data_IF_916408027585
#
_entry.id   IF_916408027585
#
_cell.length_a   1.000
_cell.length_b   1.000
_cell.length_c   1.000
_cell.angle_alpha   90.00
_cell.angle_beta   90.00
_cell.angle_gamma   90.00
#
_symmetry.space_group_name_H-M   'P 1'
#
loop_
_entity.id
_entity.type
_entity.pdbx_description
1 polymer ?
#
# COMPACT_ATOMS: atom_id res chain seq x y z
N UNK A 1 38.83 31.18 -38.74
CA UNK A 1 38.54 30.04 -38.91
C UNK A 1 38.27 29.49 -37.24
N UNK A 2 36.90 28.77 -37.29
CA UNK A 2 36.34 29.07 -35.73
C UNK A 2 36.85 27.49 -35.12
N UNK A 3 37.99 27.40 -34.43
CA UNK A 3 38.25 26.53 -33.96
C UNK A 3 37.60 26.23 -32.28
N UNK A 4 37.26 27.07 -31.68
CA UNK A 4 36.77 27.55 -30.10
C UNK A 4 35.41 26.36 -29.59
N UNK A 5 34.76 26.15 -30.70
CA UNK A 5 33.05 25.40 -30.48
C UNK A 5 33.59 24.09 -30.59
N UNK A 6 34.70 23.28 -31.00
CA UNK A 6 34.79 22.11 -30.93
C UNK A 6 35.09 21.31 -29.39
N UNK A 7 35.37 22.07 -28.69
CA UNK A 7 36.00 21.55 -27.15
C UNK A 7 34.84 21.63 -26.06
N UNK A 8 34.54 22.37 -26.23
CA UNK A 8 32.95 22.38 -25.36
C UNK A 8 31.94 20.85 -25.89
N UNK A 9 32.13 20.71 -26.86
CA UNK A 9 30.68 20.09 -27.30
C UNK A 9 31.45 18.07 -26.93
N UNK A 10 32.66 17.97 -26.70
CA UNK A 10 33.49 17.08 -26.13
C UNK A 10 33.13 16.84 -25.08
N UNK A 11 33.03 18.07 -24.07
CA UNK A 11 33.05 17.81 -22.56
C UNK A 11 31.82 17.28 -22.05
N UNK A 12 30.31 17.46 -22.80
CA UNK A 12 29.00 16.78 -22.26
C UNK A 12 28.46 16.00 -22.55
N UNK A 13 30.01 15.15 -23.25
CA UNK A 13 29.23 13.65 -23.28
C UNK A 13 29.90 12.75 -22.80
N UNK A 14 30.73 12.81 -21.35
CA UNK A 14 31.20 12.34 -20.55
C UNK A 14 30.50 12.04 -19.27
N UNK A 15 29.81 12.91 -18.94
CA UNK A 15 28.64 12.82 -17.81
C UNK A 15 27.77 11.44 -17.72
N UNK A 16 28.68 10.18 -17.20
CA UNK A 16 27.66 9.32 -17.05
C UNK A 16 26.79 9.21 -16.41
N UNK A 17 25.19 8.88 -17.00
CA UNK A 17 24.24 9.11 -15.79
C UNK A 17 24.65 8.60 -14.59
N UNK A 18 24.72 10.01 -13.16
CA UNK A 18 24.88 9.33 -12.29
C UNK A 18 23.82 8.16 -11.14
N UNK A 19 24.16 7.26 -10.83
CA UNK A 19 23.15 6.25 -10.76
C UNK A 19 23.00 6.34 -9.54
N UNK A 20 21.50 6.82 -9.07
CA UNK A 20 21.15 7.41 -7.81
C UNK A 20 21.67 6.60 -6.43
N UNK A 21 21.95 7.52 -5.51
CA UNK A 21 22.14 6.49 -3.80
C UNK A 21 21.61 5.49 -3.78
N UNK A 22 19.93 5.71 -4.66
CA UNK A 22 19.12 4.62 -3.55
C UNK A 22 18.67 3.07 -4.87
N UNK A 23 19.52 3.65 -5.76
CA UNK A 23 19.63 2.29 -6.47
C UNK A 23 19.74 0.96 -6.16
N UNK A 24 21.67 0.94 -5.61
CA UNK A 24 22.32 -0.08 -5.47
C UNK A 24 21.34 -1.04 -4.02
N UNK A 25 20.50 -0.12 -2.85
CA UNK A 25 19.71 -0.80 -1.92
C UNK A 25 18.11 -0.97 -2.37
N UNK A 26 17.45 -0.72 -3.71
CA UNK A 26 16.79 -0.64 -4.04
C UNK A 26 16.74 -2.53 -4.98
N UNK A 27 17.79 -2.34 -5.58
CA UNK A 27 18.29 -4.24 -6.37
C UNK A 27 19.15 -4.80 -5.18
N UNK A 28 19.52 -4.50 -4.04
CA UNK A 28 20.23 -5.31 -3.14
C UNK A 28 18.79 -5.99 -2.35
N UNK A 29 17.57 -5.05 -1.67
CA UNK A 29 16.15 -5.31 -1.49
C UNK A 29 15.58 -6.04 -2.22
N UNK A 30 15.62 -6.07 -4.08
CA UNK A 30 14.76 -6.56 -5.21
C UNK A 30 15.72 -8.32 -4.75
N UNK A 31 16.86 -8.00 -4.51
CA UNK A 31 17.71 -9.48 -4.86
C UNK A 31 17.46 -10.41 -2.98
N UNK A 32 17.72 -9.78 -2.31
CA UNK A 32 17.42 -9.95 -0.91
C UNK A 32 15.47 -10.95 -1.03
N UNK A 33 14.66 -9.72 -1.22
CA UNK A 33 13.00 -10.49 -1.65
C UNK A 33 13.31 -11.71 -2.30
N UNK A 34 13.77 -12.27 -3.36
CA UNK A 34 13.89 -13.05 -4.10
C UNK A 34 14.44 -14.31 -3.73
N UNK A 35 14.90 -13.70 -2.42
CA UNK A 35 15.95 -15.18 -2.03
C UNK A 35 15.44 -15.23 -0.39
N UNK A 36 14.34 -14.80 -0.56
CA UNK A 36 13.16 -15.10 0.96
C UNK A 36 13.19 -14.47 2.31
N UNK A 37 14.72 -13.87 2.36
CA UNK A 37 15.31 -12.83 3.01
C UNK A 37 14.31 -11.45 3.40
N UNK A 38 13.53 -11.86 3.72
CA UNK A 38 12.24 -10.85 4.18
C UNK A 38 12.69 -9.68 4.90
N UNK A 39 13.94 -10.06 6.13
CA UNK A 39 13.97 -8.80 6.80
C UNK A 39 14.97 -8.08 6.22
N UNK A 40 15.91 -8.78 5.32
CA UNK A 40 16.96 -7.83 5.04
C UNK A 40 16.61 -7.24 3.72
N UNK A 41 15.65 -7.69 2.87
CA UNK A 41 14.79 -7.30 1.97
C UNK A 41 14.22 -5.81 2.65
N UNK A 42 13.51 -6.01 3.57
CA UNK A 42 12.92 -4.58 4.23
C UNK A 42 13.71 -3.46 4.84
N UNK A 43 15.41 -3.83 5.00
CA UNK A 43 16.20 -3.00 5.39
C UNK A 43 16.67 -2.36 4.33
N UNK A 44 16.85 -2.94 3.35
CA UNK A 44 17.67 -2.34 2.05
C UNK A 44 16.13 -1.52 1.39
N UNK A 45 14.90 -1.82 1.27
CA UNK A 45 14.00 -0.87 0.84
C UNK A 45 13.88 0.22 1.60
N UNK A 46 14.07 0.41 2.82
CA UNK A 46 14.08 1.19 3.15
C UNK A 46 15.07 2.31 3.44
N UNK A 47 15.92 1.75 3.33
CA UNK A 47 16.80 2.45 3.09
C UNK A 47 16.89 3.34 1.54
N UNK A 48 16.62 2.49 0.23
CA UNK A 48 16.47 3.08 -0.22
C UNK A 48 15.47 3.94 -0.85
N UNK A 49 14.19 4.13 0.32
CA UNK A 49 13.17 4.87 0.39
C UNK A 49 14.00 6.37 0.75
N UNK A 50 14.60 6.21 1.97
CA UNK A 50 15.08 7.05 2.77
C UNK A 50 16.45 8.26 1.99
N UNK A 51 16.68 7.74 0.81
CA UNK A 51 17.75 8.18 -0.05
C UNK A 51 16.77 8.34 -1.44
N UNK A 52 15.07 8.12 -1.55
CA UNK A 52 14.34 9.32 -2.44
C UNK A 52 13.49 8.14 -3.11
N UNK A 53 13.73 7.09 -3.12
CA UNK A 53 13.59 5.89 -3.87
C UNK A 53 11.71 5.99 -3.55
N UNK A 54 10.75 6.27 -4.57
CA UNK A 54 9.61 6.47 -4.02
C UNK A 54 8.81 4.53 -4.24
N UNK A 55 9.49 4.10 -5.29
CA UNK A 55 9.19 3.07 -5.78
C UNK A 55 9.87 1.74 -4.35
N UNK A 56 10.77 2.20 -3.86
CA UNK A 56 10.90 1.34 -2.88
C UNK A 56 10.13 0.75 -1.92
N UNK A 57 9.14 2.29 -0.79
CA UNK A 57 8.51 2.00 -0.17
C UNK A 57 7.14 1.23 -0.79
N UNK A 58 6.63 1.08 -1.52
CA UNK A 58 6.17 -0.37 -1.87
C UNK A 58 6.53 -1.67 -1.55
N UNK A 59 7.80 -1.87 -2.28
CA UNK A 59 8.52 -2.97 -1.78
C UNK A 59 8.51 -3.44 -0.05
N UNK A 60 8.96 -2.30 0.39
CA UNK A 60 9.12 -2.26 2.25
C UNK A 60 7.93 -2.69 2.51
N UNK A 61 6.66 -2.04 1.85
CA UNK A 61 5.23 -2.84 2.48
C UNK A 61 5.16 -4.22 2.19
N UNK A 62 5.25 -4.58 0.80
CA UNK A 62 5.23 -5.96 0.38
C UNK A 62 5.97 -7.34 1.30
N UNK A 63 6.99 -6.79 1.73
CA UNK A 63 8.38 -7.14 2.26
C UNK A 63 7.72 -7.72 4.52
N UNK A 64 6.65 -6.17 4.70
CA UNK A 64 5.99 -6.28 5.83
C UNK A 64 5.26 -7.26 5.68
N UNK A 65 4.72 -7.83 4.46
CA UNK A 65 3.16 -9.31 4.85
C UNK A 65 3.93 -10.34 4.41
N UNK A 66 4.90 -10.26 3.90
CA UNK A 66 5.73 -11.63 3.74
C UNK A 66 6.32 -11.89 5.39
N UNK A 67 6.58 -11.25 6.05
CA UNK A 67 7.23 -11.14 7.68
C UNK A 67 5.68 -11.24 8.42
N UNK A 68 4.35 -11.67 8.02
CA UNK A 68 3.81 -12.05 8.87
C UNK A 68 3.05 -10.76 9.65
N UNK A 69 3.38 -9.67 8.95
CA UNK A 69 2.54 -8.29 9.81
C UNK A 69 1.94 -7.29 8.94
N UNK A 70 0.86 -8.23 8.65
CA UNK A 70 -0.38 -7.68 7.40
C UNK A 70 -0.43 -6.13 7.63
N UNK A 71 -0.89 -5.59 9.27
CA UNK A 71 -1.68 -4.53 9.40
C UNK A 71 -0.35 -3.52 9.24
N UNK A 72 0.73 -3.36 9.41
CA UNK A 72 2.00 -2.39 8.83
C UNK A 72 1.82 -2.60 7.59
N UNK A 73 1.53 -4.01 6.74
CA UNK A 73 1.62 -3.29 5.32
C UNK A 73 0.77 -3.31 4.91
N UNK A 74 -0.22 -2.73 5.12
CA UNK A 74 -1.40 -1.93 5.24
C UNK A 74 -1.04 -0.20 5.16
N UNK A 75 -0.85 0.12 6.56
CA UNK A 75 0.06 1.60 6.46
C UNK A 75 0.87 1.81 5.25
N UNK A 76 2.09 0.66 5.50
CA UNK A 76 3.06 1.12 4.74
C UNK A 76 2.49 1.31 3.22
N UNK A 77 1.44 0.51 2.42
CA UNK A 77 1.23 0.31 1.10
C UNK A 77 0.31 1.88 0.79
N UNK A 78 -0.72 2.05 2.20
CA UNK A 78 -1.18 3.58 2.50
C UNK A 78 -0.33 4.71 1.60
N UNK A 79 0.49 4.48 3.01
CA UNK A 79 1.75 5.98 2.51
C UNK A 79 2.65 5.67 1.48
N UNK A 80 2.81 4.33 1.03
CA UNK A 80 3.16 4.31 -0.67
C UNK A 80 2.14 4.98 -1.86
N UNK A 81 1.04 4.77 -1.94
CA UNK A 81 0.32 5.34 -2.77
C UNK A 81 0.02 7.02 -2.39
N UNK A 82 0.07 7.60 -0.95
CA UNK A 82 0.32 8.65 -1.40
C UNK A 82 1.69 9.26 -1.88
N UNK A 83 2.60 8.78 -1.94
CA UNK A 83 4.42 9.47 -2.08
C UNK A 83 3.80 9.41 -3.46
N UNK A 84 3.88 7.77 -4.07
CA UNK A 84 3.46 7.67 -5.83
C UNK A 84 2.98 6.37 -6.12
N UNK A 85 1.64 6.76 -6.29
CA UNK A 85 0.85 5.64 -7.31
C UNK A 85 1.19 4.93 -8.27
N UNK A 86 1.83 5.55 -9.37
CA UNK A 86 1.84 5.15 -10.56
C UNK A 86 3.33 4.08 -10.36
N UNK A 87 3.75 4.12 -9.26
CA UNK A 87 5.14 3.19 -9.26
C UNK A 87 4.40 1.69 -8.71
N UNK A 88 2.90 1.70 -8.68
CA UNK A 88 2.41 0.37 -8.49
C UNK A 88 2.67 -0.85 -10.08
N UNK A 89 2.80 -2.18 -9.43
CA UNK A 89 2.31 -3.14 -10.78
C UNK A 89 1.13 -4.07 -9.77
N UNK A 90 1.01 -4.86 -10.91
CA UNK A 90 -0.27 -6.17 -10.66
C UNK A 90 0.01 -6.77 -9.55
N UNK A 91 1.57 -6.97 -10.05
CA UNK A 91 2.12 -8.12 -8.59
C UNK A 91 1.95 -7.18 -6.76
N UNK A 92 1.85 -5.69 -7.12
CA UNK A 92 2.30 -4.75 -5.97
C UNK A 92 0.77 -4.99 -5.41
N UNK A 93 -0.11 -4.54 -6.73
CA UNK A 93 -1.15 -5.20 -6.12
C UNK A 93 -2.12 -6.17 -5.24
N UNK A 94 -1.43 -7.28 -5.70
CA UNK A 94 -1.59 -8.48 -5.34
C UNK A 94 -1.14 -8.63 -3.96
N UNK A 95 -0.01 -8.28 -3.50
CA UNK A 95 0.40 -7.96 -2.26
C UNK A 95 -0.34 -7.01 -1.41
N UNK A 96 -0.90 -5.90 -1.78
CA UNK A 96 -1.93 -5.17 -1.21
C UNK A 96 -3.21 -5.88 -0.49
N UNK A 97 -3.71 -6.58 -1.73
CA UNK A 97 -4.75 -7.26 -1.76
C UNK A 97 -4.99 -8.50 -0.40
N UNK A 98 -3.65 -8.97 -0.60
CA UNK A 98 -3.17 -10.01 0.87
C UNK A 98 -3.20 -9.25 1.72
N UNK A 99 -2.71 -8.29 2.02
CA UNK A 99 -2.18 -7.63 3.18
C UNK A 99 -3.59 -6.73 3.76
N UNK A 100 -4.89 -6.56 3.30
CA UNK A 100 -5.96 -6.41 3.47
C UNK A 100 -6.47 -7.18 3.69
N UNK A 101 -6.42 -8.75 2.80
CA UNK A 101 -7.28 -9.71 3.10
C UNK A 101 -6.69 -9.88 4.87
N UNK A 102 -5.66 -10.42 5.26
CA UNK A 102 -5.09 -10.61 6.15
C UNK A 102 -5.29 -9.81 7.42
N UNK A 103 -5.71 -8.58 7.64
CA UNK A 103 -5.77 -7.43 8.27
C UNK A 103 -7.73 -7.44 8.44
N UNK A 104 -7.93 -8.27 8.08
CA UNK A 104 -9.65 -8.13 7.94
C UNK A 104 -10.58 -7.12 6.83
N UNK A 105 -9.70 -6.59 5.93
CA UNK A 105 -10.04 -5.21 5.32
C UNK A 105 -10.51 -5.97 3.75
N UNK A 106 -11.98 -6.77 4.04
CA UNK A 106 -12.30 -7.18 3.22
C UNK A 106 -12.58 -6.95 1.77
N UNK A 107 -13.08 -5.55 1.75
CA UNK A 107 -13.84 -4.42 0.65
C UNK A 107 -12.18 -4.23 0.26
N UNK A 108 -11.46 -3.47 1.19
CA UNK A 108 -10.26 -3.16 0.65
C UNK A 108 -9.08 -4.09 -0.35
N UNK A 109 -9.50 -5.51 0.42
CA UNK A 109 -9.20 -6.72 -0.62
C UNK A 109 -10.09 -6.88 -1.67
N UNK A 110 -11.01 -6.92 -2.08
CA UNK A 110 -12.01 -7.36 -3.17
C UNK A 110 -11.10 -6.08 -4.43
N UNK A 111 -11.45 -5.06 -4.13
CA UNK A 111 -10.63 -4.07 -5.30
C UNK A 111 -9.29 -4.22 -4.97
N UNK A 112 -8.58 -4.53 -4.56
CA UNK A 112 -6.98 -4.97 -5.10
C UNK A 112 -6.82 -5.77 -5.86
N UNK A 113 -7.58 -7.27 -5.62
CA UNK A 113 -8.07 -8.80 -6.56
C UNK A 113 -8.36 -8.52 -7.53
N UNK A 114 -9.41 -7.56 -7.88
CA UNK A 114 -10.09 -7.05 -9.12
C UNK A 114 -9.05 -6.21 -10.00
N UNK A 115 -8.72 -5.54 -9.19
CA UNK A 115 -7.51 -4.22 -10.09
C UNK A 115 -6.20 -5.00 -10.25
N UNK A 116 -5.81 -5.66 -9.91
CA UNK A 116 -4.64 -6.89 -10.40
C UNK A 116 -5.13 -8.17 -11.21
N UNK A 117 -6.23 -8.71 -10.99
CA UNK A 117 -7.07 -9.51 -11.63
C UNK A 117 -6.79 -8.92 -13.34
N UNK A 118 -7.32 -7.74 -13.64
CA UNK A 118 -7.16 -7.17 -15.10
C UNK A 118 -6.22 -6.98 -15.55
N UNK A 119 -5.08 -7.31 -14.88
CA UNK A 119 -3.50 -7.09 -15.63
C UNK A 119 -2.78 -8.47 -14.98
N UNK A 120 -3.50 -9.44 -14.34
CA UNK A 120 -2.50 -10.75 -13.93
C UNK A 120 -2.18 -11.72 -14.99
N UNK A 121 -1.53 -12.50 -15.39
CA UNK A 121 -1.35 -13.89 -16.03
C UNK A 121 -2.22 -14.67 -15.18
N UNK A 122 -1.91 -15.51 -16.75
CA UNK A 122 -3.44 -16.66 -16.76
C UNK A 122 -3.64 -17.74 -15.47
N UNK A 123 -2.44 -17.79 -14.79
CA UNK A 123 -1.66 -18.51 -13.16
C UNK A 123 -2.57 -17.91 -12.55
N UNK A 124 -2.55 -16.46 -12.24
CA UNK A 124 -3.55 -16.00 -10.77
C UNK A 124 -4.67 -15.56 -11.10
N UNK A 125 -5.35 -15.30 -12.10
CA UNK A 125 -6.76 -14.64 -12.67
C UNK A 125 -7.50 -15.83 -11.49
N UNK A 126 -7.56 -17.35 -11.93
CA UNK A 126 -8.35 -18.26 -11.33
C UNK A 126 -8.35 -17.93 -9.49
N UNK A 127 -7.07 -17.66 -9.24
CA UNK A 127 -6.50 -17.77 -7.63
C UNK A 127 -7.55 -16.72 -7.15
N UNK A 128 -7.17 -15.29 -7.79
CA UNK A 128 -7.76 -13.78 -7.31
C UNK A 128 -9.56 -13.81 -7.20
N UNK A 129 -10.10 -14.71 -9.01
CA UNK A 129 -11.61 -14.77 -8.30
C UNK A 129 -12.07 -15.72 -7.43
N UNK A 130 -11.45 -17.26 -6.88
CA UNK A 130 -11.22 -17.65 -5.73
C UNK A 130 -11.57 -16.76 -4.68
N UNK A 131 -10.77 -16.37 -4.46
CA UNK A 131 -10.41 -15.48 -3.58
C UNK A 131 -11.15 -14.19 -2.82
N UNK A 132 -11.70 -13.78 -4.03
CA UNK A 132 -12.98 -12.99 -4.02
C UNK A 132 -14.15 -13.61 -4.01
N UNK A 133 -14.69 -14.44 -3.95
CA UNK A 133 -15.42 -15.64 -4.17
C UNK A 133 -15.54 -15.67 -2.77
N UNK A 134 -14.40 -16.13 -2.18
CA UNK A 134 -14.38 -16.39 -0.40
C UNK A 134 -15.07 -14.80 -0.07
N UNK A 135 -14.18 -13.64 -0.18
CA UNK A 135 -14.71 -12.76 0.49
C UNK A 135 -16.25 -12.33 0.63
N UNK A 136 -16.82 -12.79 -0.57
CA UNK A 136 -18.33 -12.72 -1.09
C UNK A 136 -19.22 -13.30 0.11
N UNK A 137 -18.76 -14.04 -0.06
CA UNK A 137 -19.36 -15.01 0.97
C UNK A 137 -19.11 -14.67 2.74
N UNK A 138 -18.04 -14.37 3.26
CA UNK A 138 -17.30 -13.78 4.62
C UNK A 138 -18.71 -12.49 4.43
N UNK A 139 -18.45 -11.00 3.55
CA UNK A 139 -19.61 -10.16 3.50
C UNK A 139 -20.67 -10.38 3.94
N UNK A 140 -21.88 -11.60 3.92
CA UNK A 140 -23.00 -11.66 4.23
C UNK A 140 -23.76 -10.61 4.90
N UNK A 141 -24.76 -10.35 4.87
CA UNK A 141 -25.12 -9.12 5.55
C UNK A 141 -25.27 -9.92 6.76
N UNK A 142 -25.53 -10.78 7.64
CA UNK A 142 -25.80 -11.24 8.37
C UNK A 142 -24.56 -10.89 9.71
N UNK A 143 -23.56 -10.66 8.54
CA UNK A 143 -22.43 -10.47 9.31
C UNK A 143 -21.68 -8.93 9.48
N UNK A 144 -22.40 -8.73 8.68
CA UNK A 144 -21.63 -6.90 8.47
C UNK A 144 -22.02 -6.17 10.02
N UNK A 145 -22.99 -5.99 10.53
CA UNK A 145 -23.25 -5.59 11.78
C UNK A 145 -21.82 -5.71 12.69
N UNK A 146 -21.81 -6.88 13.33
CA UNK A 146 -20.44 -7.48 14.27
C UNK A 146 -18.90 -6.66 13.79
N UNK A 147 -18.95 -6.96 11.91
CA UNK A 147 -17.88 -6.30 11.19
C UNK A 147 -17.56 -4.62 11.30
N UNK A 148 -18.25 -4.16 11.55
CA UNK A 148 -18.44 -2.84 11.34
C UNK A 148 -18.66 -2.20 12.75
N UNK A 149 -18.82 -2.92 13.98
CA UNK A 149 -18.24 -2.38 15.01
C UNK A 149 -16.76 -2.66 16.09
N UNK A 150 -16.65 -3.94 15.02
CA UNK A 150 -15.19 -4.38 15.78
C UNK A 150 -13.95 -3.16 14.74
N UNK A 151 -14.53 -2.83 13.17
CA UNK A 151 -13.54 -1.91 12.70
C UNK A 151 -13.85 -0.40 13.39
N UNK A 152 -14.84 -0.19 13.51
CA UNK A 152 -14.53 1.39 14.57
C UNK A 152 -13.86 1.60 15.84
N UNK A 153 -14.30 0.62 16.47
CA UNK A 153 -13.51 0.20 17.68
C UNK A 153 -12.00 0.63 17.53
N UNK A 154 -11.91 -0.28 16.36
CA UNK A 154 -10.02 -0.46 15.96
C UNK A 154 -9.54 0.65 15.69
N UNK A 155 -10.48 1.28 14.83
CA UNK A 155 -10.50 2.37 13.89
C UNK A 155 -9.95 3.75 14.95
N UNK A 156 -10.88 3.82 15.99
CA UNK A 156 -10.70 4.71 16.75
C UNK A 156 -9.51 4.48 17.89
N UNK A 157 -9.25 3.35 18.29
CA UNK A 157 -8.11 3.20 18.90
C UNK A 157 -7.04 3.02 18.87
N UNK A 158 -6.46 3.17 17.15
CA UNK A 158 -5.29 3.30 16.56
C UNK A 158 -5.20 4.51 16.13
N UNK A 159 -6.09 5.90 16.37
CA UNK A 159 -6.26 7.61 15.62
C UNK A 159 -5.11 7.85 15.93
N UNK A 160 -4.59 7.98 17.51
CA UNK A 160 -3.89 8.42 17.60
C UNK A 160 -2.46 7.92 17.76
N UNK A 161 -2.43 6.56 17.78
CA UNK A 161 -0.86 5.79 17.37
C UNK A 161 -0.35 5.35 15.72
N UNK A 162 -1.69 5.14 15.06
CA UNK A 162 -1.39 4.94 13.84
C UNK A 162 -2.30 5.68 12.48
N UNK A 163 -2.30 6.62 12.53
CA UNK A 163 -3.62 7.54 11.87
C UNK A 163 -3.86 6.77 10.38
N UNK A 164 -2.44 6.25 9.75
CA UNK A 164 -2.84 6.08 7.97
C UNK A 164 -3.77 4.88 7.94
N UNK A 165 -3.07 3.85 9.30
CA UNK A 165 -3.96 2.66 9.54
C UNK A 165 -5.43 2.76 10.21
N UNK A 166 -5.25 3.58 11.33
CA UNK A 166 -6.83 3.74 11.51
C UNK A 166 -7.64 4.78 10.06
N UNK A 167 -7.26 5.30 9.51
CA UNK A 167 -7.96 5.63 7.64
C UNK A 167 -8.13 4.53 7.59
N UNK A 168 -7.37 3.55 7.03
CA UNK A 168 -7.75 2.57 6.32
C UNK A 168 -8.89 1.96 6.69
N UNK A 169 -9.05 1.33 8.14
CA UNK A 169 -10.01 1.13 8.61
C UNK A 169 -10.93 1.31 9.03
N UNK A 170 -11.34 2.75 9.14
CA UNK A 170 -12.34 3.81 9.14
C UNK A 170 -13.15 3.83 7.89
N UNK A 171 -12.28 3.75 6.46
CA UNK A 171 -12.82 3.55 5.37
C UNK A 171 -13.53 2.56 4.52
N UNK A 172 -12.70 1.13 5.63
CA UNK A 172 -13.66 -0.60 5.39
C UNK A 172 -14.85 -0.15 6.20
N UNK A 173 -14.81 0.44 7.15
CA UNK A 173 -16.11 0.58 7.95
C UNK A 173 -17.05 1.38 7.39
N UNK A 174 -16.84 2.23 6.31
CA UNK A 174 -17.41 3.12 6.20
C UNK A 174 -18.09 2.43 4.80
N UNK A 175 -17.71 1.74 4.10
CA UNK A 175 -17.78 1.12 2.59
C UNK A 175 -18.46 -0.30 3.28
N UNK A 176 -18.52 -1.03 4.27
CA UNK A 176 -19.49 -1.65 4.72
C UNK A 176 -20.80 -1.39 5.27
N UNK A 177 -20.73 -0.13 5.98
CA UNK A 177 -21.83 0.35 6.69
C UNK A 177 -22.92 0.78 5.19
N UNK A 178 -22.08 1.47 4.30
CA UNK A 178 -22.83 1.82 2.93
C UNK A 178 -23.48 0.67 2.64
N UNK A 179 -23.07 -0.80 2.50
CA UNK A 179 -23.65 -1.68 1.69
C UNK A 179 -24.47 -2.37 2.79
N UNK A 180 -24.75 -1.77 3.94
CA UNK A 180 -25.60 -2.69 5.20
C UNK A 180 -27.19 -1.97 4.70
N UNK A 181 -27.87 -3.19 4.78
CA UNK A 181 -29.40 -3.04 4.69
C UNK A 181 -29.89 -2.52 5.62
N UNK A 182 -29.24 -2.15 7.05
CA UNK A 182 -30.08 -1.27 7.79
C UNK A 182 -29.42 0.22 7.96
N UNK A 183 -28.14 0.29 7.44
CA UNK A 183 -27.06 1.11 8.12
C UNK A 183 -26.88 1.45 8.73
N UNK A 184 -26.27 0.27 9.44
CA UNK A 184 -25.62 0.02 10.91
C UNK A 184 -24.75 0.92 10.67
N UNK A 185 -24.68 1.97 11.66
CA UNK A 185 -23.68 2.77 12.30
C UNK A 185 -23.04 3.82 11.20
N UNK A 186 -23.93 3.61 9.71
CA UNK A 186 -22.91 4.92 8.77
C UNK A 186 -22.47 6.25 9.01
N UNK A 187 -23.40 6.77 10.16
CA UNK A 187 -23.24 8.40 10.51
C UNK A 187 -21.87 8.18 11.34
N UNK A 188 -21.39 7.39 12.06
CA UNK A 188 -20.64 7.00 12.90
C UNK A 188 -18.67 6.95 12.07
N UNK A 189 -19.17 5.54 10.97
CA UNK A 189 -18.09 5.75 9.97
C UNK A 189 -17.64 6.58 9.28
N UNK A 190 -18.91 7.32 8.49
CA UNK A 190 -18.68 8.53 7.72
C UNK A 190 -17.59 9.42 8.68
N UNK A 191 -18.38 9.90 9.93
CA UNK A 191 -17.68 11.13 10.99
C UNK A 191 -15.83 10.52 10.71
N UNK A 192 -15.87 9.07 11.24
CA UNK A 192 -14.36 8.79 11.39
C UNK A 192 -14.07 8.71 10.59
N UNK A 193 -13.56 8.53 9.11
CA UNK A 193 -13.48 8.67 7.80
C UNK A 193 -12.77 10.18 7.84
N UNK A 194 -14.04 11.10 8.01
CA UNK A 194 -13.55 12.62 7.67
C UNK A 194 -12.85 12.84 8.34
N UNK A 195 -13.25 12.87 9.93
CA UNK A 195 -12.49 13.34 10.86
C UNK A 195 -10.53 12.59 11.38
N UNK A 196 -10.28 11.67 10.36
CA UNK A 196 -8.71 10.80 9.74
C UNK A 196 -8.63 11.32 8.69
N UNK A 197 -9.14 11.82 7.53
CA UNK A 197 -9.13 12.00 6.59
C UNK A 197 -8.01 13.55 6.11
N UNK A 198 -8.34 14.58 7.76
CA UNK A 198 -7.92 16.02 7.53
C UNK A 198 -6.56 15.72 7.92
N UNK A 199 -5.18 16.30 7.17
CA UNK A 199 -4.45 16.55 7.70
C UNK A 199 -4.17 16.70 9.37
N UNK A 200 -3.01 16.40 9.92
CA UNK A 200 -3.14 17.32 11.35
C UNK A 200 -3.20 18.35 11.17
N UNK A 201 -3.79 19.34 12.16
CA UNK A 201 -3.40 20.89 12.26
C UNK A 201 -2.27 21.13 12.15
N UNK A 202 -1.28 21.82 11.69
CA UNK A 202 0.34 22.05 11.61
C UNK A 202 0.41 23.08 12.44
N UNK A 203 0.64 22.34 13.79
CA UNK A 203 1.55 22.82 14.88
C UNK A 203 2.19 24.03 14.53
N UNK A 204 2.05 25.48 14.62
CA UNK A 204 2.96 26.64 15.04
C UNK A 204 4.27 25.71 15.66
N UNK A 205 5.25 25.82 14.86
CA UNK A 205 6.64 25.48 15.40
C UNK A 205 7.91 26.69 15.64
#
# INVERSE_FOLDING_TARGET
MSRSSLVVLALLLAAEPAVPPSEPHLVAGAEAFRAEAYDKALVEFRVAEALGSTEASWYAAASLLKLGRPEDAVEAFVLAERSNRAATDALLEVYRGQACYAAGLLICADRWFESAGSRAGPRLVPQLKALRGAIRDALQPAQLAPAIDGLLTRGTELAGTRPALAFAIAEEAEALAARSPTRHRQAEATALTARLAAPPPRGRR
#
